data_IF_692148284501
#
_entry.id   IF_692148284501
#
_cell.length_a   1.000
_cell.length_b   1.000
_cell.length_c   1.000
_cell.angle_alpha   90.00
_cell.angle_beta   90.00
_cell.angle_gamma   90.00
#
_symmetry.space_group_name_H-M   'P 1'
#
loop_
_entity.id
_entity.type
_entity.pdbx_description
1 polymer ?
#
# COMPACT_ATOMS: atom_id res chain seq x y z
N UNK A 1 -9.12 -2.61 -10.79
CA UNK A 1 -8.48 -3.44 -9.71
C UNK A 1 -8.80 -4.71 -10.31
N UNK A 2 -8.39 -5.65 -9.63
CA UNK A 2 -8.80 -6.94 -9.35
C UNK A 2 -10.16 -7.86 -9.07
N UNK A 3 -10.48 -9.22 -9.36
CA UNK A 3 -11.08 -9.83 -9.19
C UNK A 3 -10.45 -9.79 -7.82
N UNK A 4 -11.56 -9.82 -6.48
CA UNK A 4 -11.01 -10.22 -5.19
C UNK A 4 -10.24 -8.79 -4.52
N UNK A 5 -10.30 -8.17 -5.10
CA UNK A 5 -9.86 -6.91 -4.64
C UNK A 5 -11.38 -6.12 -4.21
N UNK A 6 -10.95 -5.42 -2.89
CA UNK A 6 -11.82 -5.13 -1.71
C UNK A 6 -11.82 -3.39 -1.70
N UNK A 7 -12.03 -2.38 -2.74
CA UNK A 7 -11.59 -0.72 -2.45
C UNK A 7 -13.05 -0.76 -2.03
N UNK A 8 -12.60 0.24 -0.48
CA UNK A 8 -13.93 0.74 -0.15
C UNK A 8 -13.75 2.03 0.65
N UNK A 9 -14.25 3.13 0.69
CA UNK A 9 -14.07 4.68 1.28
C UNK A 9 -12.35 5.10 0.88
N UNK A 10 -12.02 4.81 0.05
CA UNK A 10 -10.41 5.18 -0.84
C UNK A 10 -10.75 6.00 -1.72
N UNK A 11 -10.06 6.78 -2.06
CA UNK A 11 -9.49 7.49 -3.37
C UNK A 11 -8.16 6.77 -4.28
N UNK A 12 -8.22 6.02 -5.29
CA UNK A 12 -7.35 5.41 -6.51
C UNK A 12 -7.09 6.28 -7.15
N UNK A 13 -6.14 6.74 -7.50
CA UNK A 13 -5.31 7.87 -8.81
C UNK A 13 -5.51 6.29 -9.87
N UNK A 14 -4.78 7.17 -10.98
CA UNK A 14 -4.47 6.85 -12.24
C UNK A 14 -3.57 5.65 -12.61
N UNK A 15 -3.44 4.56 -13.24
CA UNK A 15 -2.30 3.89 -13.01
C UNK A 15 -2.08 2.35 -11.97
N UNK A 16 -3.20 2.08 -11.15
CA UNK A 16 -2.77 1.80 -9.92
C UNK A 16 -3.30 0.31 -9.85
N UNK A 17 -2.62 -0.66 -9.94
CA UNK A 17 -3.06 -2.07 -9.75
C UNK A 17 -3.13 -2.96 -8.37
N UNK A 18 -4.48 -3.24 -7.96
CA UNK A 18 -5.07 -3.21 -6.62
C UNK A 18 -5.43 -4.73 -6.23
N UNK A 19 -4.53 -5.50 -5.72
CA UNK A 19 -4.82 -6.92 -5.87
C UNK A 19 -5.55 -7.70 -4.56
N UNK A 20 -5.33 -6.41 -3.27
CA UNK A 20 -5.77 -6.56 -2.08
C UNK A 20 -6.64 -5.76 -1.73
N UNK A 21 -6.76 -5.46 -0.46
CA UNK A 21 -8.25 -4.70 0.48
C UNK A 21 -7.15 -3.34 0.64
N UNK A 22 -8.22 -2.88 0.20
CA UNK A 22 -8.06 -0.96 0.82
C UNK A 22 -9.31 -0.37 1.20
N UNK A 23 -9.10 0.45 2.56
CA UNK A 23 -9.85 0.66 3.18
C UNK A 23 -9.44 2.23 3.77
N UNK A 24 -10.67 3.21 3.85
CA UNK A 24 -10.03 4.50 4.27
C UNK A 24 -8.83 4.97 4.17
N UNK A 25 -8.45 4.43 2.58
CA UNK A 25 -7.04 5.40 2.20
C UNK A 25 -6.90 5.82 1.13
N UNK A 26 -6.06 6.53 0.76
CA UNK A 26 -5.13 7.56 -0.52
C UNK A 26 -4.49 6.82 -1.45
N UNK A 27 -4.27 6.48 -2.30
CA UNK A 27 -3.72 5.91 -3.18
C UNK A 27 -2.69 6.51 -4.17
N UNK A 28 -1.70 7.27 -4.42
CA UNK A 28 -1.62 7.99 -5.16
C UNK A 28 -0.97 7.71 -6.55
N UNK A 29 -0.80 7.75 -7.64
CA UNK A 29 -0.34 7.44 -8.89
C UNK A 29 0.71 6.25 -8.98
N UNK A 30 0.21 5.08 -10.12
CA UNK A 30 1.17 4.23 -10.14
C UNK A 30 1.37 2.87 -9.24
N UNK A 31 0.79 3.33 -7.99
CA UNK A 31 1.03 2.06 -6.87
C UNK A 31 0.84 0.63 -7.02
N UNK A 32 1.62 -0.09 -6.59
CA UNK A 32 0.94 -2.03 -6.27
C UNK A 32 0.77 -2.29 -5.65
N UNK A 33 -0.41 -2.61 -5.32
CA UNK A 33 -0.61 -3.36 -4.03
C UNK A 33 -1.05 -4.79 -4.88
N UNK A 34 0.10 -5.94 -3.73
CA UNK A 34 -0.09 -6.58 -4.09
C UNK A 34 -1.41 -8.01 -3.52
N UNK A 35 -1.05 -9.47 -3.42
CA UNK A 35 -2.46 -9.92 -3.29
C UNK A 35 -2.14 -9.93 -1.76
N UNK A 36 -3.86 -10.15 -1.17
CA UNK A 36 -4.09 -10.45 -0.35
C UNK A 36 -3.27 -9.49 1.13
N UNK A 37 -2.99 -8.10 0.20
CA UNK A 37 -2.67 -7.30 0.97
C UNK A 37 -3.55 -6.67 1.79
N UNK A 38 -3.85 -5.98 3.15
CA UNK A 38 -4.56 -4.89 3.72
C UNK A 38 -4.26 -3.70 3.65
N UNK A 39 -4.89 -2.52 3.33
CA UNK A 39 -4.47 -1.46 3.74
C UNK A 39 -5.23 -0.61 4.04
N UNK A 40 -5.18 0.44 5.32
CA UNK A 40 -6.20 1.06 6.05
C UNK A 40 -6.16 2.41 6.71
N UNK A 41 -6.60 2.92 6.59
CA UNK A 41 -6.05 4.13 7.04
C UNK A 41 -4.96 4.63 6.57
N UNK A 42 -4.40 4.62 5.45
CA UNK A 42 -3.35 5.21 5.12
C UNK A 42 -2.57 5.70 3.35
N UNK A 43 -1.49 6.76 3.55
CA UNK A 43 -1.75 7.20 2.11
C UNK A 43 -0.44 6.46 1.28
N UNK A 44 -0.88 5.75 0.82
CA UNK A 44 0.30 5.31 -0.41
C UNK A 44 0.81 6.64 -1.60
N UNK A 45 1.57 6.86 -1.31
CA UNK A 45 2.32 7.82 -2.47
C UNK A 45 2.68 7.50 -3.69
N UNK A 46 3.10 8.17 -4.27
CA UNK A 46 3.60 7.68 -6.18
C UNK A 46 4.31 6.61 -6.28
N UNK A 47 4.03 6.01 -7.20
CA UNK A 47 5.03 4.61 -7.56
C UNK A 47 5.38 3.74 -6.63
N UNK A 48 4.79 3.32 -5.81
CA UNK A 48 4.84 2.73 -4.29
C UNK A 48 4.65 1.20 -4.64
N UNK A 49 5.44 0.32 -4.80
CA UNK A 49 5.29 -1.20 -4.80
C UNK A 49 5.41 -1.76 -3.68
N UNK A 50 4.10 -2.42 -3.20
CA UNK A 50 4.04 -3.43 -1.90
C UNK A 50 3.66 -4.39 -2.15
N UNK A 51 4.77 -5.42 -1.62
CA UNK A 51 4.58 -7.26 -1.95
C UNK A 51 3.24 -7.62 -1.31
N UNK A 52 3.25 -8.79 -1.66
CA UNK A 52 1.88 -10.08 -1.14
C UNK A 52 2.27 -10.15 0.05
N UNK A 53 0.65 -10.20 0.71
CA UNK A 53 0.57 -10.57 2.05
C UNK A 53 1.38 -9.26 3.12
N UNK A 54 1.06 -8.26 3.10
CA UNK A 54 1.33 -7.38 3.61
C UNK A 54 0.55 -6.12 4.41
N UNK A 55 0.55 -5.72 5.78
CA UNK A 55 -0.67 -5.43 6.24
C UNK A 55 -0.33 -4.02 6.16
N UNK A 56 -1.08 -2.84 6.27
CA UNK A 56 -0.06 -1.72 6.26
C UNK A 56 -1.55 -0.62 6.96
N UNK A 57 -1.68 -0.15 8.55
CA UNK A 57 -2.54 0.51 8.84
C UNK A 57 -1.95 1.88 9.25
N UNK A 58 -2.42 2.99 9.67
CA UNK A 58 -2.10 4.17 10.05
C UNK A 58 -0.88 4.46 9.64
N UNK A 59 -0.42 3.93 8.30
CA UNK A 59 1.32 4.79 7.74
C UNK A 59 0.88 5.87 6.69
N UNK A 60 2.06 6.39 6.34
CA UNK A 60 2.13 7.36 4.99
C UNK A 60 3.31 6.12 3.98
N UNK A 61 3.23 5.90 3.22
CA UNK A 61 4.36 5.22 2.52
C UNK A 61 4.96 6.07 1.08
N UNK A 62 5.97 6.61 1.90
CA UNK A 62 6.80 7.58 0.66
C UNK A 62 7.12 6.85 -0.66
N UNK A 63 7.05 7.93 -1.53
CA UNK A 63 6.73 7.94 -3.30
C UNK A 63 8.03 6.66 -3.89
N UNK A 64 7.93 5.78 -4.54
CA UNK A 64 9.04 4.94 -4.74
C UNK A 64 9.58 4.03 -4.03
N UNK A 65 9.05 3.82 -2.79
CA UNK A 65 9.69 2.45 -1.99
C UNK A 65 8.67 1.56 -2.47
N UNK A 66 9.52 0.05 -2.00
CA UNK A 66 9.31 -1.10 -2.58
C UNK A 66 9.31 -1.89 -0.93
N UNK A 67 8.38 -2.35 -0.81
CA UNK A 67 7.93 -2.60 0.15
C UNK A 67 7.78 -4.31 0.26
N UNK A 68 8.69 -4.97 1.26
CA UNK A 68 8.67 -6.74 0.60
C UNK A 68 7.44 -7.08 1.41
N UNK A 69 7.46 -8.33 0.57
CA UNK A 69 6.18 -9.26 0.64
C UNK A 69 6.08 -9.84 2.40
N UNK A 70 4.75 -10.04 2.70
CA UNK A 70 4.72 -10.67 4.05
C UNK A 70 5.28 -9.73 5.31
N UNK A 71 4.82 -8.58 5.51
CA UNK A 71 5.48 -7.81 6.13
C UNK A 71 4.02 -7.01 6.66
N UNK A 72 4.31 -6.56 8.10
CA UNK A 72 3.38 -5.81 8.64
C UNK A 72 4.00 -4.35 8.98
N UNK A 73 3.19 -3.01 8.93
CA UNK A 73 3.65 -2.14 9.14
C UNK A 73 2.12 -1.09 10.30
N UNK A 74 2.28 -1.15 10.91
CA UNK A 74 0.97 -0.20 11.90
C UNK A 74 1.34 0.34 12.47
N UNK A 75 1.26 1.96 12.32
CA UNK A 75 1.15 2.75 13.11
C UNK A 75 -0.03 3.11 14.76
N UNK A 76 -0.13 3.82 14.99
CA UNK A 76 -1.03 4.44 16.22
C UNK A 76 -1.56 5.26 15.32
N UNK A 77 -3.49 4.99 16.06
CA UNK A 77 -4.16 6.53 15.20
C UNK A 77 -3.77 7.80 15.80
N UNK A 78 -2.99 8.02 16.59
CA UNK A 78 -3.02 9.42 16.86
C UNK A 78 -1.43 9.43 16.68
N UNK A 79 -0.44 8.81 16.05
CA UNK A 79 0.42 8.56 15.69
C UNK A 79 0.93 7.60 14.43
N UNK A 80 0.84 8.84 13.33
CA UNK A 80 0.85 7.36 12.55
C UNK A 80 2.50 7.50 12.07
N UNK A 81 2.69 6.25 11.45
CA UNK A 81 3.96 6.01 10.56
C UNK A 81 4.79 6.23 9.59
N UNK A 82 5.91 6.68 9.59
CA UNK A 82 6.15 7.08 8.18
C UNK A 82 6.82 6.03 7.55
N UNK A 83 7.08 5.90 6.32
CA UNK A 83 7.26 4.44 6.09
C UNK A 83 8.48 4.75 4.92
N UNK A 84 9.66 4.29 5.03
CA UNK A 84 10.44 4.75 3.72
C UNK A 84 11.37 3.63 4.04
N UNK A 85 11.17 2.42 2.68
CA UNK A 85 11.85 1.16 2.29
C UNK A 85 12.74 1.72 0.88
N UNK A 86 13.61 1.55 0.67
CA UNK A 86 13.80 1.86 -0.81
C UNK A 86 14.55 -0.15 -1.19
N UNK A 87 13.68 -0.90 -0.91
CA UNK A 87 14.20 -2.46 -1.46
C UNK A 87 14.38 -1.96 -2.85
N UNK A 88 14.94 -3.19 -3.96
CA UNK A 88 15.17 -3.37 -4.92
C UNK A 88 14.16 -4.20 -5.63
N UNK A 89 13.06 -3.35 -6.46
CA UNK A 89 12.06 -4.30 -6.61
C UNK A 89 12.28 -5.85 -7.71
N UNK A 90 13.13 -5.29 -8.34
CA UNK A 90 13.34 -6.64 -9.65
C UNK A 90 14.64 -8.00 -8.90
N UNK A 91 14.87 -7.49 -7.25
CA UNK A 91 15.70 -8.60 -7.03
C UNK A 91 14.67 -10.04 -6.49
N UNK A 92 14.62 -11.31 -7.81
CA UNK A 92 14.33 -11.91 -6.87
C UNK A 92 14.96 -13.09 -5.89
#
# INVERSE_FOLDING_TARGET
YNIGANVRNSLIASGCIINGDVENSIIFKKAYIGNNCVIKNSIILNDVYIGDNTVIENCIVESRDTIRANTKHIGEPGEIKIIIEKNERYVL
#
